data_IF_503040606888
#
_entry.id   IF_503040606888
#
_cell.length_a   1.000
_cell.length_b   1.000
_cell.length_c   1.000
_cell.angle_alpha   90.00
_cell.angle_beta   90.00
_cell.angle_gamma   90.00
#
_symmetry.space_group_name_H-M   'P 1'
#
loop_
_entity.id
_entity.type
_entity.pdbx_description
1 polymer ?
#
# COMPACT_ATOMS: atom_id res chain seq x y z
N UNK A 1 -14.79 -1.78 -2.34
CA UNK A 1 -14.98 -3.34 -1.57
C UNK A 1 -14.11 -2.93 -0.07
N UNK A 2 -14.58 -3.39 0.60
CA UNK A 2 -14.00 -3.14 2.49
C UNK A 2 -14.29 -4.87 2.82
N UNK A 3 -14.67 -5.80 2.10
CA UNK A 3 -14.45 -7.15 2.71
C UNK A 3 -13.43 -7.68 3.14
N UNK A 4 -13.26 -8.28 4.01
CA UNK A 4 -12.23 -9.20 4.55
C UNK A 4 -12.20 -10.60 3.98
N UNK A 5 -13.28 -10.84 3.36
CA UNK A 5 -13.36 -12.21 3.05
C UNK A 5 -12.55 -12.11 1.50
N UNK A 6 -11.67 -13.69 1.58
CA UNK A 6 -10.61 -14.17 0.88
C UNK A 6 -11.06 -13.78 -1.05
N UNK A 7 -12.34 -14.08 -1.05
CA UNK A 7 -13.16 -14.55 -2.04
C UNK A 7 -13.71 -12.69 -2.96
N UNK A 8 -13.63 -12.08 -1.87
CA UNK A 8 -14.12 -10.70 -2.14
C UNK A 8 -13.11 -10.22 -3.28
N UNK A 9 -13.35 -9.08 -3.99
CA UNK A 9 -12.32 -8.45 -4.70
C UNK A 9 -12.24 -7.01 -4.13
N UNK A 10 -10.77 -6.24 -3.94
CA UNK A 10 -11.11 -5.04 -2.55
C UNK A 10 -10.64 -4.14 -3.17
N UNK A 11 -11.09 -2.53 -3.02
CA UNK A 11 -10.22 -1.50 -3.69
C UNK A 11 -8.99 -1.63 -2.98
N UNK A 12 -8.33 -1.10 -4.05
CA UNK A 12 -7.12 -0.67 -3.30
C UNK A 12 -6.10 0.53 -4.17
N UNK A 13 -5.50 1.20 -3.65
CA UNK A 13 -4.76 2.04 -4.76
C UNK A 13 -2.77 1.85 -4.62
N UNK A 14 -2.43 2.34 -5.24
CA UNK A 14 -0.54 1.68 -5.54
C UNK A 14 0.20 3.27 -5.57
N UNK A 15 0.66 4.35 -5.54
CA UNK A 15 2.00 4.57 -5.61
C UNK A 15 3.42 4.62 -6.11
N UNK A 16 3.95 4.53 -7.80
CA UNK A 16 5.03 3.61 -7.43
C UNK A 16 5.93 4.96 -7.75
N UNK A 17 7.32 4.82 -7.63
CA UNK A 17 8.22 6.09 -7.70
C UNK A 17 9.50 4.93 -8.05
N UNK A 18 10.09 5.66 -9.28
CA UNK A 18 11.35 5.02 -9.89
C UNK A 18 12.38 4.87 -9.48
N UNK A 19 13.60 3.89 -8.69
CA UNK A 19 14.20 4.10 -7.85
C UNK A 19 15.69 4.31 -8.59
N UNK A 20 16.62 4.96 -8.31
CA UNK A 20 17.74 5.52 -8.55
C UNK A 20 17.70 6.67 -9.79
N UNK A 21 18.61 7.06 -10.06
CA UNK A 21 18.69 8.45 -11.17
C UNK A 21 18.51 8.18 -12.63
N UNK A 22 17.18 8.32 -12.64
CA UNK A 22 16.72 8.20 -13.60
C UNK A 22 17.01 9.80 -14.56
N UNK A 23 18.43 9.90 -15.23
CA UNK A 23 18.14 11.19 -15.70
C UNK A 23 17.57 10.98 -17.23
N UNK A 24 16.97 12.46 -17.30
CA UNK A 24 15.30 12.42 -17.36
C UNK A 24 15.74 13.57 -18.85
N UNK A 25 17.18 13.53 -19.22
CA UNK A 25 17.47 14.42 -20.38
C UNK A 25 18.40 13.62 -21.47
N UNK A 26 18.24 11.78 -21.20
CA UNK A 26 19.08 10.95 -22.71
C UNK A 26 17.48 10.98 -23.28
N UNK A 27 17.64 10.75 -24.50
CA UNK A 27 17.01 10.36 -25.29
C UNK A 27 17.03 8.86 -25.75
N UNK A 28 16.93 8.25 -24.72
CA UNK A 28 17.01 6.62 -24.35
C UNK A 28 15.88 6.87 -23.35
N UNK A 29 14.95 5.64 -23.26
CA UNK A 29 13.91 5.48 -22.68
C UNK A 29 15.09 4.17 -22.00
N UNK A 30 15.71 5.29 -20.52
CA UNK A 30 16.30 4.94 -19.55
C UNK A 30 15.55 5.09 -18.54
N UNK A 31 13.86 4.93 -18.35
CA UNK A 31 13.02 4.79 -17.71
C UNK A 31 12.69 3.62 -16.73
N UNK A 32 12.32 3.24 -15.77
CA UNK A 32 11.58 1.93 -15.64
C UNK A 32 10.31 1.29 -16.23
N UNK A 33 9.83 0.17 -16.42
CA UNK A 33 8.53 0.52 -17.04
C UNK A 33 7.82 0.71 -16.31
N UNK A 34 6.20 1.39 -16.06
CA UNK A 34 5.54 1.82 -15.24
C UNK A 34 4.25 0.53 -14.77
N UNK A 35 4.63 -0.21 -15.46
CA UNK A 35 3.74 -1.17 -14.77
C UNK A 35 4.75 -2.21 -13.84
N UNK A 36 5.49 -2.02 -13.04
CA UNK A 36 6.53 -2.59 -12.05
C UNK A 36 7.59 -3.16 -12.29
N UNK A 37 8.02 -2.02 -12.82
CA UNK A 37 9.47 -1.80 -13.58
C UNK A 37 10.06 -3.26 -14.45
N UNK A 38 11.08 -3.19 -14.77
CA UNK A 38 11.81 -4.23 -15.87
C UNK A 38 13.14 -4.74 -15.27
N UNK A 39 13.86 -5.73 -15.45
CA UNK A 39 15.31 -6.43 -15.27
C UNK A 39 16.33 -4.93 -14.77
N UNK A 40 16.75 -4.84 -13.82
CA UNK A 40 17.59 -4.19 -14.02
C UNK A 40 17.11 -2.47 -13.47
N UNK A 41 15.72 -1.95 -13.74
CA UNK A 41 15.28 -0.75 -13.03
C UNK A 41 13.82 -1.43 -12.42
N UNK A 42 14.63 -1.12 -10.85
CA UNK A 42 13.58 -1.27 -9.53
C UNK A 42 12.76 0.08 -9.49
N UNK A 43 11.36 -0.40 -8.76
CA UNK A 43 10.31 0.66 -8.54
C UNK A 43 10.39 0.67 -6.54
N UNK A 44 9.65 1.28 -6.41
CA UNK A 44 9.48 1.15 -4.95
C UNK A 44 8.06 1.33 -4.97
N UNK A 45 6.87 0.56 -4.56
CA UNK A 45 5.80 0.85 -4.62
C UNK A 45 5.39 0.99 -3.01
N UNK A 46 4.23 1.78 -2.65
CA UNK A 46 3.79 1.86 -1.32
C UNK A 46 2.03 2.14 -2.08
N UNK A 47 1.39 0.84 -1.36
CA UNK A 47 0.28 -0.26 -1.44
C UNK A 47 -0.51 0.26 -0.57
N UNK A 48 -1.87 0.58 -0.57
CA UNK A 48 -2.79 1.13 0.26
C UNK A 48 -4.23 -0.16 -0.06
N UNK A 49 -4.65 -0.65 0.99
CA UNK A 49 -5.61 -1.71 0.89
C UNK A 49 -7.00 -1.18 1.75
N UNK A 50 -8.09 -1.02 0.70
CA UNK A 50 -9.50 -0.89 1.89
C UNK A 50 -9.34 -1.92 2.87
N UNK A 51 -9.36 -3.19 2.64
CA UNK A 51 -9.50 -4.74 3.56
C UNK A 51 -8.61 -4.22 4.46
N UNK A 52 -7.72 -4.26 4.60
CA UNK A 52 -6.79 -3.90 5.44
C UNK A 52 -6.58 -2.21 6.57
N UNK A 53 -7.31 -1.67 5.92
CA UNK A 53 -8.10 -0.72 6.49
C UNK A 53 -9.50 -1.21 7.44
N UNK A 54 -10.10 -1.74 6.75
CA UNK A 54 -11.39 -2.30 7.31
C UNK A 54 -10.87 -2.94 8.78
N UNK A 55 -10.18 -3.83 8.42
CA UNK A 55 -9.19 -5.42 9.63
C UNK A 55 -9.13 -4.42 10.70
N UNK A 56 -7.94 -3.58 10.39
CA UNK A 56 -7.21 -2.37 11.59
C UNK A 56 -8.63 -1.23 12.47
N UNK A 57 -9.17 -0.80 11.94
CA UNK A 57 -10.64 0.01 12.65
C UNK A 57 -11.60 -1.42 13.10
N UNK A 58 -11.78 -2.57 12.57
CA UNK A 58 -12.48 -3.22 13.34
C UNK A 58 -11.96 -3.58 14.54
N UNK A 59 -10.73 -4.20 14.30
CA UNK A 59 -9.84 -4.43 15.79
C UNK A 59 -9.55 -3.54 16.41
N UNK A 60 -9.71 -2.21 15.99
CA UNK A 60 -9.99 -0.80 17.28
C UNK A 60 -10.90 -0.66 17.99
N UNK A 61 -11.98 -0.83 17.11
CA UNK A 61 -13.77 -0.93 17.71
C UNK A 61 -13.45 -2.28 18.73
N UNK A 62 -13.45 -3.36 18.77
CA UNK A 62 -13.51 -4.36 19.51
C UNK A 62 -12.81 -3.87 20.58
N UNK A 63 -11.13 -3.82 20.58
CA UNK A 63 -10.44 -3.27 21.90
C UNK A 63 -10.56 -2.18 22.67
N UNK A 64 -11.73 -1.41 21.66
CA UNK A 64 -12.22 -0.07 22.58
C UNK A 64 -13.49 -0.51 23.33
N UNK A 65 -14.40 -1.35 22.65
CA UNK A 65 -15.60 -2.12 22.77
C UNK A 65 -15.22 -2.98 24.61
N UNK A 66 -14.29 -3.55 24.03
CA UNK A 66 -13.50 -4.72 25.49
C UNK A 66 -12.68 -4.02 26.74
N UNK A 67 -12.25 -3.05 26.27
CA UNK A 67 -12.00 -1.91 27.21
C UNK A 67 -12.13 -2.08 28.75
N UNK A 68 -12.14 -3.08 30.11
CA UNK A 68 -12.66 -2.98 31.30
C UNK A 68 -14.27 -4.33 31.22
N UNK A 69 -13.94 -5.37 30.08
CA UNK A 69 -14.53 -6.40 30.32
C UNK A 69 -13.78 -7.39 30.62
N UNK A 70 -14.09 -8.49 31.35
CA UNK A 70 -13.13 -9.83 31.14
C UNK A 70 -13.32 -10.27 30.26
N UNK A 71 -12.11 -9.88 29.42
CA UNK A 71 -11.51 -11.10 28.32
C UNK A 71 -11.66 -12.26 28.00
N UNK A 72 -11.39 -12.80 29.58
CA UNK A 72 -11.88 -14.33 29.86
C UNK A 72 -12.57 -15.21 29.69
N UNK A 73 -13.88 -14.34 29.85
CA UNK A 73 -15.24 -14.87 29.66
C UNK A 73 -15.89 -14.73 28.79
N UNK A 74 -15.01 -13.91 27.61
CA UNK A 74 -15.76 -13.61 26.32
C UNK A 74 -15.14 -14.65 24.97
N UNK A 75 -13.82 -15.08 25.64
CA UNK A 75 -12.84 -16.21 25.09
C UNK A 75 -13.45 -17.26 25.04
N UNK A 76 -13.79 -17.89 26.83
CA UNK A 76 -14.18 -19.47 26.68
C UNK A 76 -15.81 -19.52 26.59
N UNK A 77 -16.53 -18.48 25.85
CA UNK A 77 -17.90 -18.65 25.84
C UNK A 77 -18.76 -19.57 24.24
N UNK A 78 -17.10 -19.65 23.66
CA UNK A 78 -17.71 -20.70 22.63
C UNK A 78 -17.98 -20.04 21.39
N UNK A 79 -18.13 -18.76 21.34
CA UNK A 79 -18.47 -17.61 19.88
C UNK A 79 -16.83 -17.84 19.04
N UNK A 80 -17.07 -17.92 18.18
CA UNK A 80 -15.49 -17.48 17.29
C UNK A 80 -15.48 -15.74 17.33
N UNK A 81 -14.28 -15.67 18.11
CA UNK A 81 -14.19 -14.34 18.59
C UNK A 81 -13.43 -13.68 16.94
N UNK A 82 -14.42 -13.18 16.52
CA UNK A 82 -14.45 -12.12 15.52
C UNK A 82 -12.84 -11.35 15.32
N UNK A 83 -11.96 -11.23 16.55
CA UNK A 83 -10.22 -11.10 16.64
C UNK A 83 -9.66 -12.18 15.54
N UNK A 84 -9.46 -13.27 16.00
CA UNK A 84 -9.13 -14.29 15.63
C UNK A 84 -8.77 -14.35 14.18
N UNK A 85 -10.23 -14.02 13.56
CA UNK A 85 -9.74 -14.16 12.14
C UNK A 85 -8.92 -12.65 11.80
N UNK A 86 -8.98 -11.56 12.21
CA UNK A 86 -7.61 -10.60 12.10
C UNK A 86 -6.52 -10.86 12.41
N UNK A 87 -5.83 -9.96 11.43
CA UNK A 87 -4.64 -10.23 11.40
C UNK A 87 -4.20 -9.51 12.70
N UNK A 88 -3.27 -10.25 13.43
CA UNK A 88 -2.70 -8.75 14.74
C UNK A 88 -1.66 -8.20 14.80
N UNK A 89 -1.21 -8.61 13.61
CA UNK A 89 0.36 -7.81 13.52
C UNK A 89 0.02 -6.62 12.62
N UNK A 90 -1.37 -6.44 11.87
CA UNK A 90 -1.51 -5.64 11.11
C UNK A 90 -2.11 -4.27 11.70
N UNK A 91 -0.93 -3.10 11.92
CA UNK A 91 -1.36 -1.89 12.05
C UNK A 91 -1.24 -0.76 11.51
N UNK A 92 -1.25 -1.17 9.96
CA UNK A 92 -1.30 0.14 8.65
C UNK A 92 -2.00 -0.63 7.65
N UNK A 93 -2.57 0.20 7.14
CA UNK A 93 -3.26 -0.33 5.81
C UNK A 93 -2.07 0.09 4.78
N UNK A 94 -0.86 0.14 4.58
CA UNK A 94 -0.19 0.36 3.89
C UNK A 94 1.27 -0.55 3.81
N UNK A 95 1.18 -1.46 2.84
CA UNK A 95 2.23 -1.89 2.03
C UNK A 95 3.44 -1.17 1.50
N UNK A 96 4.26 -1.41 1.72
CA UNK A 96 6.02 -0.98 1.10
C UNK A 96 6.21 -2.14 -0.05
N UNK A 97 6.74 -2.22 -0.89
CA UNK A 97 6.75 -3.43 -1.76
C UNK A 97 7.81 -2.93 -2.60
N UNK A 98 8.72 -3.51 -3.22
CA UNK A 98 9.72 -3.40 -4.39
C UNK A 98 9.44 -4.21 -5.32
N UNK A 99 9.81 -4.02 -7.21
CA UNK A 99 9.28 -4.91 -8.09
C UNK A 99 10.14 -4.27 -9.07
N UNK A 100 11.05 -5.20 -10.15
CA UNK A 100 11.81 -5.10 -11.13
C UNK A 100 11.52 -6.06 -12.38
N UNK A 101 9.93 -5.73 -12.40
CA UNK A 101 9.21 -6.34 -13.86
C UNK A 101 8.31 -7.57 -12.99
N UNK A 102 7.09 -8.06 -13.96
CA UNK A 102 6.12 -9.01 -13.45
C UNK A 102 6.65 -9.65 -13.13
N UNK A 103 5.48 -10.03 -12.17
CA UNK A 103 6.07 -11.54 -11.07
C UNK A 103 7.21 -11.31 -9.80
N UNK A 104 8.08 -10.04 -9.92
CA UNK A 104 8.96 -9.78 -9.11
C UNK A 104 8.60 -9.21 -8.17
N UNK A 105 7.18 -8.73 -7.94
CA UNK A 105 7.01 -7.76 -6.76
C UNK A 105 7.32 -8.50 -5.28
N UNK A 106 7.59 -7.85 -4.78
CA UNK A 106 8.09 -8.53 -3.07
C UNK A 106 7.71 -7.47 -1.99
N UNK A 107 7.28 -7.73 -1.05
CA UNK A 107 7.37 -7.33 0.29
C UNK A 107 8.13 -6.83 0.92
N UNK A 108 8.79 -5.34 1.88
CA UNK A 108 10.02 -5.36 2.10
C UNK A 108 9.94 -5.56 3.14
N UNK A 109 10.92 -6.29 4.04
CA UNK A 109 10.61 -6.88 5.71
C UNK A 109 9.87 -5.97 6.11
N UNK A 110 9.77 -6.43 7.38
CA UNK A 110 7.81 -5.60 8.41
C UNK A 110 9.00 -4.32 9.00
N UNK A 111 10.11 -4.81 9.54
CA UNK A 111 11.11 -3.92 10.31
C UNK A 111 11.82 -2.48 9.17
N UNK A 112 11.29 -2.85 8.33
CA UNK A 112 11.18 -1.96 6.30
C UNK A 112 10.18 -1.14 6.22
N UNK A 113 8.94 -1.42 6.66
CA UNK A 113 7.76 -0.69 6.28
C UNK A 113 7.82 0.29 7.17
N UNK A 114 7.93 2.00 6.27
CA UNK A 114 7.78 3.01 6.86
C UNK A 114 7.04 4.00 6.44
N UNK A 115 6.27 3.53 4.84
CA UNK A 115 5.35 4.26 4.79
C UNK A 115 3.94 4.07 5.72
N UNK A 116 3.43 5.09 6.17
CA UNK A 116 2.35 5.42 6.79
C UNK A 116 1.12 5.79 5.87
N UNK A 117 -0.25 5.30 6.12
CA UNK A 117 -1.09 5.90 5.37
C UNK A 117 -2.68 5.83 5.73
N UNK A 118 -3.90 6.27 5.38
CA UNK A 118 -5.18 6.22 6.00
C UNK A 118 -6.03 6.64 4.92
N UNK A 119 -7.15 5.75 4.68
CA UNK A 119 -8.27 5.77 3.43
C UNK A 119 -9.73 6.37 4.10
N UNK A 120 -10.37 7.10 3.63
CA UNK A 120 -11.69 7.50 3.79
C UNK A 120 -12.81 7.67 3.11
N UNK A 121 -13.91 6.47 3.04
CA UNK A 121 -14.75 6.76 2.57
C UNK A 121 -15.96 7.27 2.54
N UNK A 122 -16.10 8.15 1.33
CA UNK A 122 -16.97 9.33 1.81
C UNK A 122 -17.48 9.62 0.32
N UNK A 123 -19.29 9.84 0.18
CA UNK A 123 -19.69 10.32 -0.87
C UNK A 123 -19.39 9.30 -2.20
N UNK A 124 -19.25 8.38 -2.33
CA UNK A 124 -18.93 7.27 -3.37
C UNK A 124 -17.07 7.05 -3.92
N UNK A 125 -16.36 8.30 -2.61
CA UNK A 125 -14.78 8.26 -3.06
C UNK A 125 -14.32 7.57 -1.95
N UNK A 126 -13.23 7.31 -2.41
CA UNK A 126 -12.21 6.92 -1.51
C UNK A 126 -10.99 8.09 -1.55
N UNK A 127 -10.64 8.82 -0.01
CA UNK A 127 -9.88 9.95 -0.09
C UNK A 127 -8.40 8.90 0.77
N UNK A 128 -7.46 9.00 -0.16
CA UNK A 128 -6.27 8.15 0.94
C UNK A 128 -5.14 9.01 0.66
N UNK A 129 -4.56 9.16 1.83
CA UNK A 129 -3.43 9.60 2.33
C UNK A 129 -2.21 8.48 2.73
N UNK A 130 -1.06 9.24 2.06
CA UNK A 130 0.06 8.02 2.35
C UNK A 130 1.03 8.90 2.29
N UNK A 131 2.22 8.75 3.68
CA UNK A 131 2.91 9.59 3.98
C UNK A 131 4.40 9.11 4.51
N UNK A 132 5.45 9.61 4.44
CA UNK A 132 6.98 8.69 5.06
C UNK A 132 7.78 10.05 5.46
N UNK A 133 8.95 10.07 6.16
CA UNK A 133 9.70 10.86 5.95
C UNK A 133 10.40 10.66 4.52
N UNK A 134 11.37 11.92 3.81
CA UNK A 134 11.51 12.37 2.64
C UNK A 134 12.53 11.58 2.57
N UNK A 135 13.89 11.46 3.78
CA UNK A 135 14.71 10.72 3.90
C UNK A 135 14.61 9.12 4.35
N UNK A 136 15.52 8.27 3.59
CA UNK A 136 14.89 7.18 4.48
C UNK A 136 15.86 6.62 4.12
N UNK A 137 17.02 5.63 5.53
CA UNK A 137 18.16 4.54 5.59
C UNK A 137 18.33 3.73 4.71
N UNK A 138 17.10 3.31 4.09
CA UNK A 138 17.27 1.97 3.30
C UNK A 138 17.21 2.18 1.72
N UNK A 139 17.44 1.58 1.33
CA UNK A 139 18.23 1.65 -0.28
C UNK A 139 17.29 0.94 -1.26
N UNK A 140 16.44 0.05 -0.69
CA UNK A 140 15.57 0.19 -1.91
C UNK A 140 13.82 0.93 -1.43
N UNK A 141 13.90 2.05 -0.97
CA UNK A 141 13.16 3.11 -0.40
C UNK A 141 13.76 4.37 -1.61
N UNK A 142 12.68 5.46 -2.19
CA UNK A 142 12.70 6.07 -2.94
C UNK A 142 13.52 7.61 -2.05
N UNK A 143 14.67 7.60 -2.31
CA UNK A 143 15.02 9.24 -1.66
C UNK A 143 14.20 10.13 -2.16
N UNK A 144 13.80 11.08 -1.60
CA UNK A 144 13.18 12.36 -2.16
C UNK A 144 14.26 13.60 -1.59
N UNK A 145 14.64 13.91 -2.66
CA UNK A 145 15.41 15.16 -2.68
C UNK A 145 15.04 16.13 -3.44
N UNK A 146 15.13 17.30 -2.78
CA UNK A 146 14.54 18.80 -3.44
C UNK A 146 14.98 19.35 -5.30
N UNK A 147 15.69 19.10 -5.20
CA UNK A 147 16.25 19.39 -6.45
C UNK A 147 16.24 18.37 -7.91
N UNK A 148 15.45 17.39 -7.55
CA UNK A 148 15.40 16.57 -8.98
C UNK A 148 13.83 16.50 -9.27
N UNK A 149 13.19 16.55 -10.44
CA UNK A 149 12.01 15.76 -10.58
C UNK A 149 11.98 14.21 -10.38
N UNK A 150 10.64 13.69 -9.80
CA UNK A 150 10.57 12.40 -9.09
C UNK A 150 9.68 12.21 -10.26
N UNK A 151 9.82 10.57 -10.71
CA UNK A 151 9.12 9.59 -11.30
C UNK A 151 7.83 9.04 -10.16
N UNK A 152 6.93 9.48 -10.49
CA UNK A 152 6.13 8.61 -10.11
C UNK A 152 4.67 8.35 -11.07
N UNK A 153 4.11 7.03 -10.59
CA UNK A 153 2.68 6.46 -11.59
C UNK A 153 2.08 5.52 -10.58
N UNK A 154 0.67 5.75 -11.20
CA UNK A 154 -0.10 5.34 -9.77
C UNK A 154 -0.84 4.04 -10.33
N UNK A 155 -1.59 3.27 -9.27
CA UNK A 155 -2.40 2.11 -9.91
C UNK A 155 -3.47 2.18 -9.16
N UNK A 156 -5.11 1.72 -9.36
CA UNK A 156 -5.79 2.08 -8.43
C UNK A 156 -6.86 0.66 -9.02
N UNK A 157 -6.89 -0.63 -7.94
CA UNK A 157 -7.62 -1.55 -8.28
C UNK A 157 -9.70 -1.22 -7.96
N UNK A 158 -10.62 -1.31 -8.57
CA UNK A 158 -11.91 -1.37 -8.19
C UNK A 158 -12.05 -3.04 -8.17
N UNK A 159 -12.59 -2.96 -6.80
CA UNK A 159 -13.21 -3.98 -6.37
C UNK A 159 -14.95 -4.39 -6.78
N UNK A 160 -15.73 -3.53 -7.23
CA UNK A 160 -16.68 -3.33 -7.81
C UNK A 160 -16.55 -4.38 -9.92
N UNK A 161 -15.62 -3.74 -10.11
CA UNK A 161 -14.85 -4.28 -11.55
C UNK A 161 -14.21 -5.60 -11.69
N UNK A 162 -13.88 -6.02 -10.77
CA UNK A 162 -13.41 -7.53 -10.01
C UNK A 162 -12.09 -7.28 -10.51
N UNK A 163 -10.90 -6.45 -9.64
CA UNK A 163 -10.22 -5.74 -10.35
C UNK A 163 -9.22 -6.86 -9.02
N UNK A 164 -7.73 -7.01 -9.80
CA UNK A 164 -6.92 -8.04 -8.54
C UNK A 164 -5.44 -7.89 -9.51
N UNK A 165 -4.22 -8.24 -8.71
CA UNK A 165 -3.29 -8.37 -8.77
C UNK A 165 -3.06 -7.74 -10.18
N UNK A 166 -2.35 -8.18 -11.36
CA UNK A 166 -2.36 -7.68 -12.66
C UNK A 166 -3.40 -6.38 -13.40
N UNK A 167 -4.87 -7.32 -12.86
CA UNK A 167 -5.64 -6.16 -13.23
C UNK A 167 -6.37 -5.48 -12.98
N UNK A 168 -5.71 -4.10 -12.71
CA UNK A 168 -6.20 -2.57 -12.98
C UNK A 168 -5.53 -1.90 -13.61
N UNK A 169 -6.14 -0.35 -13.34
CA UNK A 169 -5.55 0.57 -13.70
C UNK A 169 -4.69 1.45 -13.29
N UNK A 170 -3.80 1.85 -14.83
CA UNK A 170 -2.26 2.03 -13.60
C UNK A 170 -1.96 3.75 -15.16
N UNK A 171 -1.52 4.67 -14.53
CA UNK A 171 -1.23 5.62 -15.16
C UNK A 171 0.39 5.50 -15.80
N UNK A 172 0.49 6.27 -16.56
CA UNK A 172 2.08 6.05 -17.36
C UNK A 172 2.84 7.08 -15.79
N UNK A 173 4.32 7.54 -16.40
CA UNK A 173 5.05 7.96 -15.46
C UNK A 173 4.79 9.53 -15.10
N UNK A 174 4.37 10.06 -14.05
CA UNK A 174 4.52 11.60 -14.16
C UNK A 174 5.56 11.85 -13.26
N UNK A 175 5.56 13.49 -13.75
CA UNK A 175 6.78 14.17 -12.76
C UNK A 175 5.96 14.93 -11.63
N UNK A 176 6.84 14.45 -10.12
CA UNK A 176 6.63 15.49 -9.38
C UNK A 176 8.03 16.38 -9.32
N UNK A 177 7.79 17.72 -8.80
CA UNK A 177 8.55 18.33 -8.22
C UNK A 177 8.09 18.34 -6.70
N UNK A 178 9.26 18.52 -5.94
CA UNK A 178 9.22 19.17 -4.20
C UNK A 178 9.11 20.46 -4.17
N UNK A 179 8.16 21.01 -3.68
CA UNK A 179 8.53 22.56 -3.42
C UNK A 179 9.78 22.77 -2.36
#
# INVERSE_FOLDING_TARGET
RTSSRHQDFKDAVAVQFALGDVLLHTHGHNEPFFGMGNRGKVVNIWQWRADWQTEIETKEKIEYATKGMDLDAMIFGGEVNPVDALNPFRDNPVEELNAEGFGTLTPQPRTKQNVLGKGVWKDGHWSVVLYRTLDSLNKWDKQFMNDQPILVAFAIWDGYEQDRNGRKVVSMWQRLHLP
#
